data_IF_091834639623
#
_entry.id   IF_091834639623
#
_cell.length_a   1.000
_cell.length_b   1.000
_cell.length_c   1.000
_cell.angle_alpha   90.00
_cell.angle_beta   90.00
_cell.angle_gamma   90.00
#
_symmetry.space_group_name_H-M   'P 1'
#
loop_
_entity.id
_entity.type
_entity.pdbx_description
1 polymer ?
#
# COMPACT_ATOMS: atom_id res chain seq x y z
N UNK A 1 -36.69 36.51 -17.52
CA UNK A 1 -35.49 36.64 -17.15
C UNK A 1 -35.42 35.68 -15.63
N UNK A 2 -36.26 34.61 -16.09
CA UNK A 2 -36.58 33.81 -14.87
C UNK A 2 -34.89 32.29 -15.24
N UNK A 3 -34.70 32.43 -16.49
CA UNK A 3 -34.21 31.45 -17.15
C UNK A 3 -32.44 31.14 -16.73
N UNK A 4 -31.51 32.03 -16.17
CA UNK A 4 -30.76 32.05 -16.16
C UNK A 4 -30.29 32.01 -14.96
N UNK A 5 -31.35 32.02 -13.68
CA UNK A 5 -31.00 31.37 -12.58
C UNK A 5 -31.13 29.70 -12.54
N UNK A 6 -31.35 28.95 -13.14
CA UNK A 6 -31.59 27.81 -13.44
C UNK A 6 -29.66 26.58 -13.79
N UNK A 7 -29.23 27.76 -15.03
CA UNK A 7 -28.33 26.98 -15.28
C UNK A 7 -26.94 27.52 -14.61
N UNK A 8 -27.06 28.39 -13.82
CA UNK A 8 -25.60 28.76 -12.92
C UNK A 8 -25.97 27.64 -11.95
N UNK A 9 -26.79 27.49 -10.99
CA UNK A 9 -26.78 26.20 -10.39
C UNK A 9 -26.40 24.87 -10.43
N UNK A 10 -27.33 24.65 -11.78
CA UNK A 10 -26.61 22.96 -12.95
C UNK A 10 -25.15 23.19 -12.77
N UNK A 11 -24.47 24.16 -13.62
CA UNK A 11 -23.06 24.44 -13.41
C UNK A 11 -22.12 24.38 -12.35
N UNK A 12 -22.61 25.06 -11.75
CA UNK A 12 -21.76 24.79 -9.99
C UNK A 12 -21.92 23.22 -9.56
N UNK A 13 -22.98 22.69 -9.39
CA UNK A 13 -23.34 21.19 -9.08
C UNK A 13 -22.39 20.55 -9.87
N UNK A 14 -22.89 20.44 -11.24
CA UNK A 14 -21.79 19.81 -12.34
C UNK A 14 -20.16 20.12 -11.85
N UNK A 15 -19.47 21.32 -11.54
CA UNK A 15 -18.13 21.56 -11.55
C UNK A 15 -17.94 20.33 -10.33
N UNK A 16 -18.58 20.74 -8.99
CA UNK A 16 -18.42 19.98 -7.87
C UNK A 16 -18.57 18.84 -8.38
N UNK A 17 -19.62 17.93 -9.11
CA UNK A 17 -19.60 16.86 -8.74
C UNK A 17 -18.09 16.35 -9.77
N UNK A 18 -17.42 16.77 -10.93
CA UNK A 18 -16.38 16.70 -11.69
C UNK A 18 -14.90 17.17 -10.60
N UNK A 19 -15.14 17.84 -9.47
CA UNK A 19 -14.21 17.82 -8.78
C UNK A 19 -14.59 16.63 -7.66
N UNK A 20 -15.60 16.16 -7.14
CA UNK A 20 -15.62 15.25 -6.59
C UNK A 20 -15.54 13.60 -7.53
N UNK A 21 -15.88 13.59 -8.80
CA UNK A 21 -15.07 12.44 -9.03
C UNK A 21 -13.83 12.52 -9.84
N UNK A 22 -13.02 13.65 -9.78
CA UNK A 22 -11.18 13.97 -9.79
C UNK A 22 -10.81 13.49 -8.47
N UNK A 23 -11.59 13.70 -7.75
CA UNK A 23 -11.22 13.07 -6.23
C UNK A 23 -11.38 11.30 -5.72
N UNK A 24 -12.82 10.74 -6.22
CA UNK A 24 -13.64 9.51 -6.09
C UNK A 24 -13.03 8.69 -7.41
N UNK A 25 -12.01 9.26 -8.10
CA UNK A 25 -11.35 8.40 -8.90
C UNK A 25 -10.40 7.09 -8.80
N UNK A 26 -10.60 6.92 -7.35
CA UNK A 26 -9.50 6.34 -6.09
C UNK A 26 -9.72 5.10 -5.91
N UNK A 27 -11.13 4.51 -5.90
CA UNK A 27 -11.79 3.30 -5.59
C UNK A 27 -12.94 3.08 -6.24
N UNK A 28 -12.69 2.12 -7.05
CA UNK A 28 -13.98 0.99 -7.50
C UNK A 28 -13.93 0.30 -9.10
N UNK A 29 -13.11 -0.82 -9.88
CA UNK A 29 -13.55 -1.63 -10.85
C UNK A 29 -14.93 -1.41 -11.42
N UNK A 30 -15.42 -1.82 -12.83
CA UNK A 30 -14.78 -2.41 -13.98
C UNK A 30 -16.10 -1.29 -15.18
N UNK A 31 -15.43 -1.64 -16.40
CA UNK A 31 -15.31 -1.91 -17.66
C UNK A 31 -14.70 -1.14 -18.76
N UNK A 32 -13.97 -1.42 -19.66
CA UNK A 32 -13.54 -1.39 -20.72
C UNK A 32 -12.92 0.40 -21.10
N UNK A 33 -11.98 0.71 -21.95
CA UNK A 33 -10.95 -0.84 -22.79
C UNK A 33 -9.41 -0.40 -22.46
N UNK A 34 -8.12 -1.18 -22.33
CA UNK A 34 -7.01 -0.99 -21.90
C UNK A 34 -6.42 -0.30 -23.29
N UNK A 35 -6.13 0.57 -22.76
CA UNK A 35 -4.98 1.61 -23.80
C UNK A 35 -4.08 1.24 -23.25
N UNK A 36 -3.00 0.22 -24.03
CA UNK A 36 -1.71 0.11 -23.59
C UNK A 36 -0.34 1.05 -23.25
N UNK A 37 -0.78 2.02 -23.18
CA UNK A 37 0.04 2.80 -23.30
C UNK A 37 0.38 3.94 -22.20
N UNK A 38 0.02 2.76 -20.85
CA UNK A 38 0.81 3.40 -19.33
C UNK A 38 0.76 2.31 -18.32
N UNK A 39 1.50 1.25 -18.82
CA UNK A 39 2.41 0.23 -17.95
C UNK A 39 3.42 1.41 -17.90
N UNK A 40 3.60 1.88 -16.39
CA UNK A 40 4.44 2.47 -15.16
C UNK A 40 4.99 0.85 -15.37
N UNK A 41 5.53 0.37 -16.14
CA UNK A 41 6.70 -0.36 -15.66
C UNK A 41 8.01 -0.33 -14.99
N UNK A 42 8.10 -0.57 -13.60
CA UNK A 42 8.68 -0.33 -13.38
C UNK A 42 10.10 -0.56 -14.22
N UNK A 43 10.90 0.58 -14.62
CA UNK A 43 12.22 0.06 -15.51
C UNK A 43 12.78 -0.72 -14.37
N UNK A 44 12.78 -2.17 -15.31
CA UNK A 44 13.97 -3.29 -14.31
C UNK A 44 14.99 -3.09 -14.90
N UNK A 45 15.52 -2.10 -14.33
CA UNK A 45 16.79 -0.98 -13.61
C UNK A 45 17.34 -1.88 -13.07
N UNK A 46 17.33 -3.52 -12.58
CA UNK A 46 18.11 -4.44 -11.99
C UNK A 46 18.26 -4.13 -10.56
N UNK A 47 17.08 -3.80 -9.74
CA UNK A 47 16.58 -3.74 -8.41
C UNK A 47 16.82 -5.15 -8.26
N UNK A 48 18.39 -4.71 -7.87
CA UNK A 48 19.15 -6.30 -6.69
C UNK A 48 17.98 -6.97 -5.91
N UNK A 49 18.77 -8.22 -5.61
CA UNK A 49 18.26 -8.79 -4.48
C UNK A 49 17.93 -8.21 -3.21
N UNK A 50 19.33 -7.67 -2.96
CA UNK A 50 19.44 -6.79 -2.39
C UNK A 50 18.68 -5.60 -1.89
N UNK A 51 18.28 -4.88 -2.90
CA UNK A 51 17.38 -3.54 -2.78
C UNK A 51 15.94 -4.13 -2.30
N UNK A 52 15.71 -5.07 -2.44
CA UNK A 52 14.21 -5.48 -2.95
C UNK A 52 13.95 -6.01 -1.37
N UNK A 53 14.87 -6.93 -1.02
CA UNK A 53 15.20 -7.32 0.45
C UNK A 53 15.16 -6.23 1.64
N UNK A 54 16.23 -5.03 1.34
CA UNK A 54 16.45 -3.91 1.95
C UNK A 54 15.17 -2.93 2.18
N UNK A 55 14.36 -2.75 0.61
CA UNK A 55 13.05 -2.40 0.99
C UNK A 55 12.28 -3.22 1.75
N UNK A 56 12.01 -4.15 1.92
CA UNK A 56 11.14 -5.23 2.33
C UNK A 56 11.44 -4.81 4.22
N UNK A 57 12.63 -5.16 4.60
CA UNK A 57 13.32 -4.99 6.23
C UNK A 57 12.61 -3.50 6.66
N UNK A 58 13.05 -2.22 5.34
CA UNK A 58 12.58 -1.53 5.96
C UNK A 58 11.04 -1.25 6.31
N UNK A 59 9.83 -1.66 5.33
CA UNK A 59 8.86 -1.93 5.41
C UNK A 59 8.38 -2.54 7.00
N UNK A 60 8.76 -4.10 6.78
CA UNK A 60 8.39 -4.73 7.83
C UNK A 60 8.51 -3.70 9.30
N UNK A 61 9.84 -3.34 9.58
CA UNK A 61 10.08 -2.48 10.40
C UNK A 61 8.93 -1.49 10.37
N UNK A 62 9.04 -0.36 9.83
CA UNK A 62 7.90 0.03 9.44
C UNK A 62 6.40 0.01 10.22
N UNK A 63 5.90 -0.84 9.61
CA UNK A 63 4.75 -2.02 9.67
C UNK A 63 4.74 -2.37 11.44
N UNK A 64 5.65 -2.37 11.86
CA UNK A 64 5.92 -2.83 13.27
C UNK A 64 6.00 -1.89 14.35
N UNK A 65 6.18 -0.77 13.95
CA UNK A 65 6.13 0.53 14.44
C UNK A 65 5.10 1.14 14.66
N UNK A 66 4.67 0.93 13.83
CA UNK A 66 3.14 1.68 13.59
C UNK A 66 2.39 0.78 14.24
N UNK A 67 2.13 -0.34 14.41
CA UNK A 67 0.94 -1.30 15.11
C UNK A 67 1.82 -1.35 16.75
N UNK A 68 2.44 -0.72 16.84
CA UNK A 68 3.41 -0.28 18.22
C UNK A 68 2.84 1.11 19.04
N UNK A 69 2.80 1.74 18.16
CA UNK A 69 2.15 3.23 17.82
C UNK A 69 0.71 3.42 17.70
N UNK A 70 0.09 2.58 17.23
CA UNK A 70 -1.51 2.38 17.07
C UNK A 70 -1.47 1.37 18.32
N UNK A 71 -1.22 0.41 19.06
CA UNK A 71 -1.48 0.09 20.57
C UNK A 71 -1.06 1.44 21.74
N UNK A 72 -0.22 2.21 21.81
CA UNK A 72 0.01 2.74 23.12
C UNK A 72 -1.49 3.82 22.64
N UNK A 73 -1.85 4.43 20.83
CA UNK A 73 -2.68 5.19 21.57
C UNK A 73 -3.92 4.95 21.29
N UNK A 74 -4.46 3.23 21.46
CA UNK A 74 -5.67 2.91 22.16
C UNK A 74 -5.58 2.53 23.40
N UNK A 75 -4.59 2.73 24.38
CA UNK A 75 -4.48 2.65 25.82
C UNK A 75 -5.12 3.75 26.37
N UNK A 76 -4.62 4.85 25.35
CA UNK A 76 -5.45 6.76 25.57
C UNK A 76 -6.21 7.04 25.40
N UNK A 77 -7.45 5.73 24.48
CA UNK A 77 -8.74 5.75 24.12
C UNK A 77 -8.52 6.60 22.29
N UNK A 78 -7.73 7.16 21.86
CA UNK A 78 -7.50 7.65 20.48
C UNK A 78 -7.66 6.95 19.55
N UNK A 79 -7.78 5.21 19.32
CA UNK A 79 -7.73 4.82 18.63
C UNK A 79 -8.79 3.53 19.35
N UNK A 80 -9.37 2.86 18.17
CA UNK A 80 -10.48 2.02 18.40
C UNK A 80 -10.04 0.35 18.43
N UNK A 81 -9.93 -0.15 19.63
CA UNK A 81 -9.52 -1.55 19.94
C UNK A 81 -9.39 -2.71 18.37
N UNK A 82 -10.38 -2.55 17.58
CA UNK A 82 -10.41 -2.95 16.34
C UNK A 82 -9.42 -2.54 15.23
N UNK A 83 -8.95 -1.48 14.77
CA UNK A 83 -7.84 -0.77 14.33
C UNK A 83 -6.66 -1.24 14.85
N UNK A 84 -6.08 -1.23 16.15
CA UNK A 84 -4.70 -1.83 16.52
C UNK A 84 -4.77 -3.50 16.12
N UNK A 85 -6.03 -4.12 16.32
CA UNK A 85 -6.16 -5.07 15.59
C UNK A 85 -5.57 -5.45 14.56
N UNK A 86 -6.42 -4.99 13.28
CA UNK A 86 -5.78 -4.80 12.18
C UNK A 86 -4.44 -4.50 12.17
N UNK A 87 -3.64 -3.52 12.49
CA UNK A 87 -2.28 -2.88 11.87
C UNK A 87 -1.44 -4.20 12.88
N UNK A 88 -1.98 -5.11 13.82
CA UNK A 88 -1.20 -5.80 14.53
C UNK A 88 -1.09 -7.29 13.09
N UNK A 89 -2.12 -7.60 12.85
CA UNK A 89 -2.43 -8.51 12.05
C UNK A 89 -1.85 -8.17 10.82
N UNK A 90 -1.68 -7.03 10.27
CA UNK A 90 -0.89 -6.40 9.08
C UNK A 90 1.04 -7.02 9.40
N UNK A 91 0.90 -6.29 10.18
CA UNK A 91 2.53 -6.39 10.86
C UNK A 91 2.78 -7.99 11.07
N UNK A 92 1.95 -8.69 11.50
CA UNK A 92 2.36 -10.35 11.35
C UNK A 92 2.85 -10.99 10.19
N UNK A 93 1.64 -10.41 9.06
CA UNK A 93 1.57 -10.88 7.99
C UNK A 93 2.65 -10.50 7.51
N UNK A 94 3.21 -9.36 7.59
CA UNK A 94 4.32 -8.72 6.83
C UNK A 94 5.50 -9.40 7.66
N UNK A 95 5.76 -9.46 8.66
CA UNK A 95 6.58 -10.32 9.47
C UNK A 95 6.73 -11.87 9.28
N UNK A 96 5.83 -12.97 9.10
CA UNK A 96 5.55 -14.02 8.05
C UNK A 96 6.39 -13.94 6.87
N UNK A 97 6.20 -13.31 5.82
CA UNK A 97 6.93 -13.54 4.87
C UNK A 97 8.49 -12.80 5.07
N UNK A 98 8.48 -11.76 6.12
CA UNK A 98 10.15 -11.47 5.95
C UNK A 98 10.90 -13.02 6.73
N UNK A 99 9.84 -13.30 7.53
CA UNK A 99 10.94 -14.63 7.61
C UNK A 99 10.86 -15.94 7.31
N UNK A 100 10.24 -16.02 6.04
CA UNK A 100 10.38 -16.99 5.03
C UNK A 100 11.36 -16.69 4.18
N UNK A 101 11.33 -15.43 4.58
CA UNK A 101 12.68 -14.76 3.23
C UNK A 101 14.01 -15.41 3.84
N UNK A 102 13.99 -14.85 5.21
CA UNK A 102 14.81 -14.82 5.77
C UNK A 102 15.48 -16.37 6.06
N UNK A 103 14.76 -17.25 5.96
CA UNK A 103 15.30 -18.71 5.94
C UNK A 103 15.18 -19.35 4.96
N UNK A 104 15.23 -18.91 4.01
CA UNK A 104 15.36 -19.01 2.55
C UNK A 104 17.09 -18.83 1.92
N UNK A 105 17.49 -17.50 2.61
CA UNK A 105 18.69 -16.88 2.32
C UNK A 105 19.65 -17.72 3.55
N UNK A 106 19.19 -18.07 4.77
CA UNK A 106 19.97 -19.28 5.65
C UNK A 106 20.15 -20.22 4.55
N UNK A 107 19.53 -20.76 4.27
CA UNK A 107 19.05 -22.54 3.44
C UNK A 107 20.33 -22.08 2.13
N UNK A 108 20.40 -20.85 1.38
CA UNK A 108 21.10 -20.63 0.42
C UNK A 108 22.51 -20.53 0.54
N UNK A 109 22.94 -20.02 1.90
CA UNK A 109 24.07 -19.34 2.27
C UNK A 109 24.80 -20.99 2.67
N UNK A 110 24.15 -21.67 3.79
CA UNK A 110 24.60 -23.10 4.13
C UNK A 110 24.83 -23.89 2.82
N UNK A 111 24.00 -24.42 1.94
CA UNK A 111 24.01 -24.77 0.52
C UNK A 111 25.12 -24.41 -0.23
N UNK A 112 25.54 -23.36 -0.75
CA UNK A 112 26.93 -23.14 -0.78
C UNK A 112 28.38 -23.33 -0.16
N UNK A 113 27.85 -22.95 1.23
CA UNK A 113 28.73 -23.50 2.00
C UNK A 113 29.27 -25.11 2.36
N UNK A 114 28.09 -25.67 1.94
CA UNK A 114 28.61 -27.32 1.63
C UNK A 114 28.98 -27.85 0.23
N UNK A 115 28.55 -26.90 -0.61
CA UNK A 115 29.38 -26.95 -1.90
C UNK A 115 31.03 -27.01 -1.12
N UNK A 116 31.47 -28.07 -0.93
CA UNK A 116 33.33 -28.13 -0.58
C UNK A 116 33.54 -28.03 -1.75
N UNK A 117 34.79 -26.63 -2.17
CA UNK A 117 35.57 -26.77 -3.43
C UNK A 117 36.90 -28.18 -3.21
#
# INVERSE_FOLDING_TARGET
>A
MIDSLLSVSTRNALSKLSESVSEAGAVGAAIAPVNPSAANQPSVGEASFGDVLSQLTGSVGDKLKNAEAMSISSMTGDVPTREVVSSVMEAEQSLQTAIAIRDKIVQAYLEISRMQI
#
